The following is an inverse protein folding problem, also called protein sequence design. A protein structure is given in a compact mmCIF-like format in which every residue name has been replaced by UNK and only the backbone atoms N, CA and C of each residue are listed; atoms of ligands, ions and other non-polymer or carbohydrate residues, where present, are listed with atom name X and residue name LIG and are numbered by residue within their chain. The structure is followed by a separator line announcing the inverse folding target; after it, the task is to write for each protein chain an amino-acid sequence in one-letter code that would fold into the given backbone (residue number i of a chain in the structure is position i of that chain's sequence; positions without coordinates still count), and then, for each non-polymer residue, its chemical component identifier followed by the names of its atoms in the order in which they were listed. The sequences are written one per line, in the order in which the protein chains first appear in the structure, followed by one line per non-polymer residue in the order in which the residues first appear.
data_IF_295301519664
#
_entry.id   IF_295301519664
#
_cell.length_a   1.000
_cell.length_b   1.000
_cell.length_c   1.000
_cell.angle_alpha   90.00
_cell.angle_beta   90.00
_cell.angle_gamma   90.00
#
_symmetry.space_group_name_H-M   'P 1'
#
loop_
_entity.id
_entity.type
_entity.pdbx_description
1 polymer ?
#
# COMPACT_ATOMS: atom_id res chain seq x y z
N UNK A 1 -63.75 -53.36 -2.95
CA UNK A 1 -63.49 -52.16 -3.54
C UNK A 1 -64.35 -51.05 -2.75
N UNK A 2 -63.73 -49.88 -1.81
CA UNK A 2 -62.43 -49.56 -1.91
C UNK A 2 -61.42 -48.99 -1.15
N UNK A 3 -59.86 -48.71 -1.49
CA UNK A 3 -58.77 -49.06 -0.42
C UNK A 3 -58.91 -47.60 -0.16
N UNK A 4 -58.50 -47.81 1.41
CA UNK A 4 -57.53 -47.20 2.31
C UNK A 4 -56.26 -46.31 1.66
N UNK A 5 -56.73 -45.40 1.34
CA UNK A 5 -55.11 -44.65 0.89
C UNK A 5 -54.75 -43.61 2.08
N UNK A 6 -53.86 -44.05 3.29
CA UNK A 6 -53.01 -43.35 3.87
C UNK A 6 -52.32 -42.69 3.01
N UNK A 7 -52.43 -41.13 3.01
CA UNK A 7 -51.07 -40.27 2.42
C UNK A 7 -50.35 -39.90 3.43
N UNK A 8 -49.27 -39.89 3.66
CA UNK A 8 -48.57 -38.97 4.61
C UNK A 8 -48.29 -37.75 4.06
N UNK A 9 -48.08 -37.03 5.49
CA UNK A 9 -47.71 -35.76 5.43
C UNK A 9 -46.15 -35.90 4.59
N UNK A 10 -46.60 -35.26 3.33
CA UNK A 10 -45.42 -34.53 2.16
C UNK A 10 -44.67 -33.37 2.85
N UNK A 11 -43.56 -33.01 2.78
CA UNK A 11 -42.23 -32.15 3.37
C UNK A 11 -42.87 -31.34 4.50
N UNK A 12 -41.62 -32.52 5.49
CA UNK A 12 -40.93 -31.99 6.73
C UNK A 12 -39.69 -30.92 5.84
N UNK A 13 -39.99 -29.58 5.71
CA UNK A 13 -38.36 -28.88 5.64
C UNK A 13 -38.07 -28.85 6.43
N UNK A 14 -36.73 -29.80 5.81
CA UNK A 14 -35.93 -30.86 6.75
C UNK A 14 -34.13 -29.61 7.24
N UNK A 15 -34.48 -28.46 6.85
CA UNK A 15 -33.80 -27.55 6.89
C UNK A 15 -34.09 -26.27 8.19
N UNK A 16 -35.30 -26.87 8.56
CA UNK A 16 -36.05 -26.02 9.93
C UNK A 16 -35.73 -25.99 11.00
N UNK A 17 -34.15 -27.23 11.04
CA UNK A 17 -33.05 -27.42 12.24
C UNK A 17 -32.29 -27.39 12.33
N UNK A 18 -31.67 -26.37 11.87
CA UNK A 18 -29.87 -26.29 11.28
C UNK A 18 -30.15 -24.73 11.75
N UNK A 19 -29.02 -24.32 12.72
CA UNK A 19 -28.74 -23.21 13.07
C UNK A 19 -27.74 -22.49 12.02
N UNK A 20 -27.87 -21.42 12.25
CA UNK A 20 -26.89 -20.37 11.41
C UNK A 20 -25.69 -21.06 11.04
N UNK A 21 -25.11 -21.11 12.56
CA UNK A 21 -23.65 -21.82 12.46
C UNK A 21 -23.44 -23.16 11.71
N UNK A 22 -24.31 -23.97 11.99
CA UNK A 22 -24.10 -25.13 10.66
C UNK A 22 -24.50 -24.67 9.43
N UNK A 23 -25.13 -23.82 8.86
CA UNK A 23 -25.76 -23.23 7.92
C UNK A 23 -24.39 -22.45 7.31
N UNK A 24 -23.77 -21.53 8.04
CA UNK A 24 -22.63 -21.44 7.60
C UNK A 24 -21.24 -22.56 7.23
N UNK A 25 -21.17 -22.67 8.24
CA UNK A 25 -19.87 -23.92 7.90
C UNK A 25 -20.83 -25.15 6.83
N UNK A 26 -22.12 -25.58 6.10
CA UNK A 26 -22.47 -25.96 5.07
C UNK A 26 -21.90 -24.98 3.52
N UNK A 27 -22.45 -23.64 3.64
CA UNK A 27 -21.75 -22.89 3.16
C UNK A 27 -20.73 -22.99 2.52
N UNK A 28 -19.89 -22.52 3.60
CA UNK A 28 -18.15 -22.68 3.52
C UNK A 28 -17.53 -24.11 2.65
N UNK A 29 -18.46 -25.38 2.38
CA UNK A 29 -17.81 -26.52 1.94
C UNK A 29 -18.84 -26.54 0.59
N UNK A 30 -19.38 -25.47 -0.02
CA UNK A 30 -19.88 -25.50 -1.40
C UNK A 30 -18.75 -25.12 -2.04
N UNK A 31 -18.22 -26.28 -3.18
CA UNK A 31 -17.21 -25.87 -3.90
C UNK A 31 -17.19 -25.24 -5.22
N UNK A 32 -18.38 -25.41 -5.51
CA UNK A 32 -18.73 -24.67 -7.12
C UNK A 32 -19.98 -23.01 -6.83
N UNK A 33 -18.99 -22.56 -7.37
CA UNK A 33 -19.88 -20.80 -7.33
C UNK A 33 -20.96 -21.03 -7.59
N UNK A 34 -21.42 -21.79 -8.70
CA UNK A 34 -22.87 -22.54 -9.10
C UNK A 34 -23.68 -22.60 -7.63
N UNK A 35 -23.08 -23.49 -7.11
CA UNK A 35 -24.12 -23.97 -5.94
C UNK A 35 -24.26 -22.59 -4.90
N UNK A 36 -23.22 -22.15 -4.78
CA UNK A 36 -23.08 -21.09 -3.84
C UNK A 36 -24.20 -19.76 -3.96
N UNK A 37 -24.51 -19.61 -5.34
CA UNK A 37 -25.66 -18.84 -5.67
C UNK A 37 -26.51 -19.11 -5.57
N UNK A 38 -26.81 -20.98 -5.93
CA UNK A 38 -27.87 -21.40 -5.76
C UNK A 38 -28.50 -21.29 -4.05
N UNK A 39 -27.48 -21.49 -3.41
CA UNK A 39 -27.80 -21.51 -2.03
C UNK A 39 -28.80 -20.01 -1.80
N UNK A 40 -28.29 -19.23 -1.89
CA UNK A 40 -29.15 -17.88 -1.55
C UNK A 40 -30.45 -17.49 -2.48
N UNK A 41 -30.48 -18.49 -3.01
CA UNK A 41 -32.07 -18.22 -4.22
C UNK A 41 -32.46 -19.08 -3.09
N UNK A 42 -32.69 -19.84 -2.50
CA UNK A 42 -34.03 -20.86 -1.99
C UNK A 42 -34.58 -20.42 -0.77
N UNK A 43 -33.89 -19.20 -0.08
CA UNK A 43 -35.09 -18.85 1.09
C UNK A 43 -34.19 -17.36 1.65
N UNK A 44 -34.59 -16.35 2.40
CA UNK A 44 -34.43 -15.20 2.92
C UNK A 44 -32.89 -15.93 4.02
N UNK A 45 -33.24 -16.90 4.66
CA UNK A 45 -32.38 -17.08 5.35
C UNK A 45 -31.24 -18.22 5.25
N UNK A 46 -31.51 -18.52 4.00
CA UNK A 46 -30.12 -18.50 3.17
C UNK A 46 -28.92 -17.43 2.33
N UNK A 47 -30.04 -16.73 1.78
CA UNK A 47 -29.67 -15.94 1.24
C UNK A 47 -29.09 -14.97 2.13
N UNK A 48 -29.04 -14.72 3.74
CA UNK A 48 -28.53 -13.60 4.76
C UNK A 48 -27.07 -14.56 4.65
N UNK A 49 -27.48 -15.80 5.16
CA UNK A 49 -25.78 -16.87 4.88
C UNK A 49 -24.91 -16.74 4.02
N UNK A 50 -25.63 -16.16 3.23
CA UNK A 50 -24.25 -16.27 2.14
C UNK A 50 -23.75 -14.92 1.88
N UNK A 51 -24.47 -14.04 2.01
CA UNK A 51 -24.14 -12.57 1.93
C UNK A 51 -23.15 -12.18 3.39
N UNK A 52 -23.49 -12.86 4.27
CA UNK A 52 -22.47 -12.81 5.67
C UNK A 52 -21.36 -13.20 5.02
N UNK A 53 -21.34 -14.58 5.14
CA UNK A 53 -19.86 -15.49 4.39
C UNK A 53 -19.37 -14.81 3.44
N UNK A 54 -19.77 -13.64 2.81
CA UNK A 54 -19.09 -12.66 1.70
C UNK A 54 -17.78 -11.81 2.23
N UNK A 55 -16.51 -12.58 1.85
CA UNK A 55 -15.79 -11.95 3.04
C UNK A 55 -14.65 -11.03 2.31
N UNK A 56 -15.30 -10.51 0.44
CA UNK A 56 -14.65 -9.21 -0.36
C UNK A 56 -15.81 -9.00 -0.69
N UNK A 57 -15.39 -7.09 -1.00
CA UNK A 57 -16.67 -6.77 -1.81
C UNK A 57 -15.61 -5.09 -2.45
N UNK A 58 -16.04 -5.22 -3.62
CA UNK A 58 -15.21 -4.29 -4.76
C UNK A 58 -16.33 -3.66 -5.83
N UNK A 59 -16.14 -2.33 -5.58
CA UNK A 59 -17.49 -1.52 -5.72
C UNK A 59 -16.96 -0.39 -7.06
N UNK A 60 -15.57 0.02 -6.53
CA UNK A 60 -14.91 0.52 -7.56
C UNK A 60 -14.75 0.76 -8.99
N UNK A 61 -15.15 0.02 -9.87
CA UNK A 61 -15.12 -0.74 -10.62
C UNK A 61 -16.03 -1.02 -11.36
N UNK A 62 -17.23 -1.02 -10.78
CA UNK A 62 -18.74 -1.19 -11.47
C UNK A 62 -19.43 -0.22 -12.38
N UNK A 63 -19.16 -0.37 -13.75
CA UNK A 63 -19.73 0.56 -14.59
C UNK A 63 -21.22 0.91 -13.97
N UNK A 64 -22.09 0.58 -13.10
CA UNK A 64 -23.16 0.93 -12.29
C UNK A 64 -23.02 2.15 -12.08
N UNK A 65 -21.83 3.19 -11.77
CA UNK A 65 -21.78 4.11 -11.05
C UNK A 65 -21.67 5.10 -12.50
N UNK A 66 -21.15 5.02 -13.51
CA UNK A 66 -20.97 5.50 -14.40
C UNK A 66 -22.71 6.45 -15.05
N UNK A 67 -23.37 5.71 -14.80
CA UNK A 67 -24.96 5.79 -14.98
C UNK A 67 -26.27 6.29 -13.84
N UNK A 68 -25.63 6.25 -12.27
CA UNK A 68 -26.04 6.21 -11.50
C UNK A 68 -26.13 7.99 -11.31
N UNK A 69 -27.72 8.37 -10.70
CA UNK A 69 -27.44 9.71 -10.26
C UNK A 69 -27.08 9.70 -9.05
N UNK A 70 -25.98 11.12 -8.53
CA UNK A 70 -25.31 11.03 -7.12
C UNK A 70 -25.71 10.71 -5.89
N UNK A 71 -27.04 10.61 -5.71
CA UNK A 71 -27.87 10.16 -4.76
C UNK A 71 -27.71 8.81 -4.47
N UNK A 72 -27.80 7.58 -5.59
CA UNK A 72 -27.77 6.43 -5.73
C UNK A 72 -26.62 6.21 -5.40
N UNK A 73 -25.28 6.48 -5.66
CA UNK A 73 -23.83 5.59 -5.35
C UNK A 73 -23.78 5.64 -3.61
N UNK A 74 -24.34 6.55 -3.12
CA UNK A 74 -24.10 6.62 -1.51
C UNK A 74 -25.24 5.61 -0.44
N UNK A 75 -26.36 5.58 -1.30
CA UNK A 75 -28.00 4.45 -0.62
C UNK A 75 -26.88 3.13 -0.95
N UNK A 76 -26.56 2.63 -2.38
CA UNK A 76 -26.05 1.51 -2.85
C UNK A 76 -25.02 1.10 -1.65
N UNK A 77 -23.87 2.29 -1.71
CA UNK A 77 -22.59 1.56 -0.73
C UNK A 77 -23.61 1.45 0.88
N UNK A 78 -23.77 2.04 1.22
CA UNK A 78 -24.93 2.17 2.80
C UNK A 78 -25.25 0.88 2.81
N UNK A 79 -26.34 0.59 1.41
CA UNK A 79 -27.10 -0.82 1.82
C UNK A 79 -26.29 -1.82 1.74
N UNK A 80 -25.07 -1.77 1.31
CA UNK A 80 -24.26 -3.19 0.83
C UNK A 80 -23.29 -3.30 1.87
N UNK A 81 -22.70 -2.42 2.46
CA UNK A 81 -22.09 -2.57 3.94
C UNK A 81 -22.99 -2.87 5.02
N UNK A 82 -24.55 -2.86 4.76
CA UNK A 82 -24.79 -3.68 5.60
C UNK A 82 -25.85 -4.47 5.83
N UNK A 83 -25.25 -5.10 3.96
CA UNK A 83 -25.76 -6.19 4.23
C UNK A 83 -24.53 -7.47 4.33
N UNK A 84 -23.49 -7.02 4.16
CA UNK A 84 -22.32 -7.94 4.04
C UNK A 84 -21.52 -7.72 5.18
N UNK A 85 -21.82 -8.28 6.27
CA UNK A 85 -21.70 -8.16 7.75
C UNK A 85 -20.14 -8.27 8.13
N UNK A 86 -19.47 -9.88 7.53
CA UNK A 86 -18.28 -10.14 7.52
C UNK A 86 -17.12 -9.83 6.90
N UNK A 87 -16.97 -8.71 6.14
CA UNK A 87 -15.66 -8.80 5.14
C UNK A 87 -14.65 -8.65 5.74
N UNK A 88 -13.94 -8.99 4.99
CA UNK A 88 -12.06 -8.71 5.14
C UNK A 88 -11.72 -8.11 4.64
N UNK A 89 -12.07 -7.91 3.36
CA UNK A 89 -11.96 -6.78 2.24
C UNK A 89 -12.99 -5.99 1.39
N UNK A 90 -12.37 -4.79 1.65
CA UNK A 90 -13.37 -3.57 0.70
C UNK A 90 -12.83 -2.64 0.11
N UNK A 91 -13.33 -2.49 -1.43
CA UNK A 91 -12.33 -1.55 -1.90
C UNK A 91 -13.86 -0.79 -2.75
N UNK A 92 -13.48 0.46 -2.08
CA UNK A 92 -14.34 1.67 -2.32
C UNK A 92 -13.96 2.85 -3.91
N UNK A 93 -12.77 2.13 -3.71
CA UNK A 93 -11.76 3.32 -4.60
C UNK A 93 -12.64 3.87 -6.21
N UNK A 94 -12.01 5.15 -5.95
CA UNK A 94 -13.39 5.70 -7.30
C UNK A 94 -14.45 5.69 -7.46
N UNK A 95 -15.15 5.50 -5.71
CA UNK A 95 -16.09 5.85 -5.35
C UNK A 95 -16.01 7.36 -5.28
N UNK A 96 -16.30 8.06 -6.58
CA UNK A 96 -15.83 9.58 -6.19
C UNK A 96 -17.27 10.83 -5.06
N UNK A 97 -18.18 10.09 -5.55
CA UNK A 97 -19.16 10.54 -4.47
C UNK A 97 -19.40 9.90 -2.95
N UNK A 98 -18.86 9.06 -2.50
CA UNK A 98 -19.12 8.40 -1.29
C UNK A 98 -18.11 9.75 -0.06
N UNK A 99 -19.45 10.11 1.02
CA UNK A 99 -19.50 10.92 2.22
C UNK A 99 -18.76 9.75 3.55
N UNK A 100 -18.44 10.57 4.41
CA UNK A 100 -18.23 10.06 5.83
C UNK A 100 -19.07 9.40 6.11
N UNK A 101 -20.93 9.76 5.91
CA UNK A 101 -21.72 8.84 6.54
C UNK A 101 -22.04 6.99 6.01
N UNK A 102 -21.44 7.27 4.78
CA UNK A 102 -21.83 6.54 3.73
C UNK A 102 -20.66 5.14 4.66
N UNK A 103 -19.99 5.53 5.41
CA UNK A 103 -19.02 4.30 6.22
C UNK A 103 -19.49 4.48 7.55
N UNK A 104 -20.46 4.93 8.27
CA UNK A 104 -20.92 4.42 9.39
C UNK A 104 -21.36 2.99 9.75
N UNK A 105 -21.89 2.28 8.63
CA UNK A 105 -22.05 0.79 8.85
C UNK A 105 -20.78 -0.04 9.38
N UNK A 106 -19.68 1.10 8.87
CA UNK A 106 -18.46 -0.14 9.22
C UNK A 106 -17.71 -0.62 11.06
N UNK A 107 -18.39 0.84 11.61
CA UNK A 107 -18.74 1.07 13.01
C UNK A 107 -19.30 -0.19 13.31
N UNK A 108 -20.33 -0.91 13.31
CA UNK A 108 -21.29 -2.34 13.39
C UNK A 108 -20.42 -3.22 12.62
N UNK A 109 -19.55 -3.55 11.44
CA UNK A 109 -19.71 -4.81 10.79
C UNK A 109 -17.99 -4.86 10.37
N UNK A 110 -16.89 -4.08 10.82
CA UNK A 110 -16.16 -3.74 10.25
C UNK A 110 -14.99 -4.46 11.08
N UNK A 111 -15.39 -5.02 12.08
CA UNK A 111 -14.04 -5.94 13.09
C UNK A 111 -13.56 -7.15 12.21
N UNK A 112 -13.92 -8.06 11.22
CA UNK A 112 -12.91 -8.65 10.15
C UNK A 112 -12.27 -7.80 9.19
N UNK A 113 -12.50 -6.72 9.19
CA UNK A 113 -12.27 -6.16 8.05
C UNK A 113 -9.89 -5.93 8.18
N UNK A 114 -9.28 -6.74 6.86
CA UNK A 114 -8.40 -6.32 6.84
C UNK A 114 -7.53 -5.40 6.02
N UNK A 115 -8.48 -5.28 5.28
CA UNK A 115 -7.75 -4.76 3.85
C UNK A 115 -9.28 -3.48 3.51
N UNK A 116 -8.90 -1.77 3.26
CA UNK A 116 -9.26 -1.03 2.80
C UNK A 116 -8.99 -0.40 1.92
N UNK A 117 -9.23 -0.10 0.31
CA UNK A 117 -9.30 0.59 -0.32
C UNK A 117 -10.20 1.61 -0.75
N UNK A 118 -10.14 2.79 -0.48
CA UNK A 118 -10.51 4.17 -0.90
C UNK A 118 -9.78 5.39 -1.64
N UNK A 119 -9.00 4.94 -2.31
CA UNK A 119 -8.16 5.69 -2.95
C UNK A 119 -9.40 6.65 -4.19
N UNK A 120 -8.93 7.66 -4.54
CA UNK A 120 -9.75 8.71 -5.00
C UNK A 120 -11.20 9.15 -4.57
N UNK A 121 -11.21 8.42 -3.17
CA UNK A 121 -12.53 8.69 -2.58
C UNK A 121 -12.37 10.31 -1.90
N UNK A 122 -12.95 11.24 -2.83
CA UNK A 122 -12.61 13.05 -2.16
C UNK A 122 -13.28 13.19 -1.16
N UNK A 123 -14.65 12.72 -1.17
CA UNK A 123 -15.66 12.84 -0.10
C UNK A 123 -15.22 12.12 1.28
N UNK A 124 -14.16 11.23 1.60
CA UNK A 124 -14.15 11.07 2.48
C UNK A 124 -13.01 11.81 3.10
N UNK A 125 -13.12 12.07 4.76
CA UNK A 125 -12.69 13.23 5.66
C UNK A 125 -11.85 12.33 6.72
N UNK A 126 -11.57 12.82 7.71
CA UNK A 126 -11.13 12.52 8.86
C UNK A 126 -12.32 11.92 9.75
N UNK A 127 -13.41 12.27 9.62
CA UNK A 127 -14.34 12.23 10.28
C UNK A 127 -15.13 10.30 9.88
N UNK A 128 -14.78 10.42 8.51
CA UNK A 128 -14.99 8.67 7.84
C UNK A 128 -13.95 8.08 8.16
N UNK A 129 -13.01 8.65 8.35
CA UNK A 129 -11.45 7.35 8.79
C UNK A 129 -11.56 7.22 10.53
N UNK A 130 -12.52 8.35 11.43
CA UNK A 130 -12.98 8.12 12.81
C UNK A 130 -13.58 6.28 12.61
N UNK A 131 -14.97 6.72 12.16
CA UNK A 131 -15.75 5.37 11.75
C UNK A 131 -14.66 3.90 11.41
N UNK A 132 -14.12 4.35 10.30
CA UNK A 132 -13.20 3.02 10.15
C UNK A 132 -12.38 2.67 11.20
N UNK A 133 -11.48 3.60 11.75
CA UNK A 133 -10.60 3.67 12.72
C UNK A 133 -11.51 2.89 14.18
N UNK A 134 -12.24 3.13 14.28
CA UNK A 134 -13.61 2.37 15.51
C UNK A 134 -14.02 1.33 15.10
N UNK A 135 -14.33 0.83 14.12
CA UNK A 135 -14.86 -0.29 13.85
C UNK A 135 -13.87 -1.24 13.20
N UNK A 136 -12.76 -0.63 12.44
CA UNK A 136 -11.74 -1.80 12.12
C UNK A 136 -10.92 -2.00 12.31
N UNK A 137 -10.33 -2.63 13.85
CA UNK A 137 -9.50 -3.09 14.31
C UNK A 137 -8.45 -4.01 14.08
N UNK A 138 -8.66 -4.26 12.80
CA UNK A 138 -7.77 -6.00 12.11
C UNK A 138 -7.20 -5.19 11.22
N UNK A 139 -6.86 -3.60 10.48
CA UNK A 139 -6.96 -3.41 9.40
C UNK A 139 -5.01 -3.88 9.24
N UNK A 140 -4.77 -4.06 7.98
CA UNK A 140 -3.42 -4.08 8.16
C UNK A 140 -3.13 -3.54 6.90
N UNK A 141 -4.21 -3.74 5.71
CA UNK A 141 -3.45 -2.47 4.18
C UNK A 141 -4.42 -2.05 4.30
N UNK A 142 -4.22 0.04 4.02
CA UNK A 142 -5.08 1.05 3.91
C UNK A 142 -4.59 1.61 2.99
N UNK A 143 -5.38 1.60 1.79
CA UNK A 143 -5.30 2.82 0.64
C UNK A 143 -5.86 3.92 0.31
N UNK A 144 -5.07 5.13 0.99
CA UNK A 144 -5.98 6.54 0.89
C UNK A 144 -5.84 7.60 -0.46
N UNK A 145 -4.89 6.73 -1.36
CA UNK A 145 -4.28 7.52 -2.20
C UNK A 145 -5.09 8.24 -3.45
N UNK A 146 -4.91 9.46 -3.25
CA UNK A 146 -5.71 10.65 -3.66
C UNK A 146 -6.90 11.15 -3.20
N UNK A 147 -6.65 10.79 -1.92
CA UNK A 147 -8.13 11.35 -0.97
C UNK A 147 -7.52 12.62 -0.37
N UNK A 148 -7.73 13.90 -1.42
CA UNK A 148 -7.81 15.25 -0.86
C UNK A 148 -7.93 15.98 0.17
N UNK A 149 -9.07 15.23 0.68
CA UNK A 149 -9.53 15.32 2.10
C UNK A 149 -8.92 14.90 3.56
N UNK A 150 -8.08 14.15 3.71
CA UNK A 150 -7.62 13.45 4.69
C UNK A 150 -6.08 14.53 4.88
N UNK A 151 -6.44 14.19 6.23
CA UNK A 151 -4.55 15.32 6.72
C UNK A 151 -4.59 14.25 7.59
N UNK A 152 -3.67 15.08 8.52
CA UNK A 152 -2.62 14.35 9.64
C UNK A 152 -3.78 13.73 10.84
N UNK A 153 -4.86 14.21 10.86
CA UNK A 153 -5.87 14.17 12.15
C UNK A 153 -6.85 12.42 11.37
N UNK A 154 -6.85 12.30 10.65
CA UNK A 154 -7.34 11.14 10.06
C UNK A 154 -6.58 10.30 10.36
N UNK A 155 -4.91 10.34 9.76
CA UNK A 155 -3.91 9.39 9.80
C UNK A 155 -3.66 9.01 11.26
N UNK A 156 -3.82 10.29 12.13
CA UNK A 156 -3.34 9.55 13.33
C UNK A 156 -4.22 8.90 14.29
N UNK A 157 -5.70 9.17 13.53
CA UNK A 157 -7.06 8.17 14.01
C UNK A 157 -6.46 6.81 13.65
N UNK A 158 -6.02 6.08 12.66
CA UNK A 158 -5.48 4.86 12.22
C UNK A 158 -4.54 4.49 13.02
N UNK A 159 -3.37 5.30 13.21
CA UNK A 159 -2.39 5.14 13.89
C UNK A 159 -2.96 4.67 15.11
N UNK A 160 -3.52 5.44 16.30
CA UNK A 160 -4.20 5.23 17.56
C UNK A 160 -4.83 3.83 17.76
N UNK A 161 -5.86 3.40 16.49
CA UNK A 161 -6.85 2.47 16.90
C UNK A 161 -6.36 0.85 15.95
N UNK A 162 -5.33 1.14 14.79
CA UNK A 162 -4.97 0.34 13.81
C UNK A 162 -3.53 -0.19 14.20
N UNK A 163 -3.76 -0.73 15.30
CA UNK A 163 -2.09 -1.24 15.58
C UNK A 163 -1.73 -2.20 14.65
N UNK A 164 -2.21 -2.93 14.18
CA UNK A 164 -2.11 -4.44 13.11
C UNK A 164 -1.80 -3.63 11.32
N UNK A 165 -1.35 -2.37 11.01
CA UNK A 165 -2.07 -1.34 10.39
C UNK A 165 -0.41 -1.90 9.59
N UNK A 166 0.05 -2.41 8.54
CA UNK A 166 1.36 -2.56 7.95
C UNK A 166 2.07 -2.23 6.59
N UNK A 167 0.62 -1.74 5.75
CA UNK A 167 0.81 -1.14 4.66
C UNK A 167 -0.41 -0.03 4.49
N UNK A 168 0.54 1.12 4.33
CA UNK A 168 -0.69 2.49 4.55
C UNK A 168 0.04 3.20 3.07
N UNK A 169 -0.78 3.53 2.11
CA UNK A 169 -1.10 4.50 0.71
C UNK A 169 -1.39 5.29 1.15
N UNK A 170 -0.83 6.45 0.81
CA UNK A 170 -1.23 8.13 1.12
C UNK A 170 -0.72 9.08 -0.11
N UNK A 171 -0.53 8.19 -1.22
CA UNK A 171 -0.11 9.06 -2.45
C UNK A 171 -1.19 10.19 -2.77
N UNK A 172 -0.16 11.52 -3.21
CA UNK A 172 -1.03 12.32 -3.39
C UNK A 172 -2.01 13.04 -2.65
N UNK A 173 -2.40 12.53 -1.23
CA UNK A 173 -2.62 13.00 -0.11
C UNK A 173 -1.78 14.78 0.54
N UNK A 174 -1.58 15.73 -0.36
CA UNK A 174 -1.11 17.14 -0.23
C UNK A 174 -1.38 17.51 0.91
N UNK A 175 -2.18 17.89 1.82
CA UNK A 175 -2.69 17.57 3.30
C UNK A 175 -2.20 17.12 4.32
N UNK A 176 -1.36 16.03 3.78
CA UNK A 176 -0.98 15.23 5.31
C UNK A 176 0.77 15.72 5.05
N UNK A 177 0.90 16.40 6.10
CA UNK A 177 2.25 16.31 6.96
C UNK A 177 3.40 15.96 7.79
N UNK A 178 2.61 15.13 7.93
CA UNK A 178 3.28 13.84 8.71
C UNK A 178 3.52 13.86 10.40
N UNK A 179 3.32 14.72 10.97
CA UNK A 179 3.47 14.95 12.00
C UNK A 179 2.18 13.73 12.69
N UNK A 180 1.21 13.40 12.24
CA UNK A 180 0.56 12.30 12.58
C UNK A 180 1.42 11.01 12.77
N UNK A 181 2.47 10.64 12.45
CA UNK A 181 3.20 9.56 12.64
C UNK A 181 3.87 9.52 13.55
N UNK A 182 4.20 10.43 14.70
CA UNK A 182 4.85 10.45 15.65
C UNK A 182 3.76 9.18 16.70
N UNK A 183 4.63 8.20 17.09
CA UNK A 183 4.34 7.13 17.76
C UNK A 183 3.52 6.32 17.15
N UNK A 184 3.88 6.09 15.47
CA UNK A 184 3.22 5.06 14.81
C UNK A 184 3.75 3.62 15.33
N UNK A 185 2.72 2.64 15.24
CA UNK A 185 3.05 1.26 15.18
C UNK A 185 4.23 0.93 14.89
N UNK A 186 5.11 -0.18 15.20
CA UNK A 186 6.59 -1.10 14.71
C UNK A 186 5.88 -1.85 13.57
N UNK A 187 4.70 -1.89 13.26
CA UNK A 187 4.33 -2.87 12.57
C UNK A 187 4.12 -2.42 11.02
N UNK A 188 3.67 -1.02 11.10
CA UNK A 188 3.68 -0.29 9.81
C UNK A 188 5.59 -0.65 8.91
N UNK A 189 5.26 -1.00 8.19
CA UNK A 189 6.52 -2.17 7.15
C UNK A 189 6.12 -1.49 5.70
N UNK A 190 5.27 -0.45 5.22
CA UNK A 190 5.36 -0.29 3.82
C UNK A 190 4.58 1.14 4.00
N UNK A 191 5.27 2.09 3.61
CA UNK A 191 4.47 3.60 2.92
C UNK A 191 4.53 4.13 1.98
N UNK A 192 3.44 4.08 1.18
CA UNK A 192 3.54 5.24 0.23
C UNK A 192 3.10 6.22 0.65
N UNK A 193 4.20 7.56 0.65
CA UNK A 193 3.77 9.07 1.03
C UNK A 193 4.08 9.82 -0.36
N UNK A 194 4.85 9.59 -1.24
CA UNK A 194 4.39 10.43 -2.69
C UNK A 194 3.62 11.94 -2.77
N UNK A 195 3.86 12.68 -3.45
CA UNK A 195 3.01 13.78 -3.68
C UNK A 195 2.67 14.07 -2.14
N UNK A 196 2.87 13.92 -1.15
CA UNK A 196 2.28 14.41 0.16
C UNK A 196 3.56 15.54 0.53
N UNK A 197 2.99 16.75 1.45
CA UNK A 197 3.03 17.66 1.97
C UNK A 197 4.36 17.40 3.30
N UNK A 198 4.99 16.32 2.80
CA UNK A 198 5.92 16.04 4.23
C UNK A 198 7.28 17.20 4.32
N UNK A 199 7.31 17.61 5.43
CA UNK A 199 8.46 18.32 5.86
C UNK A 199 9.52 17.22 6.31
N UNK A 200 10.84 17.63 6.84
CA UNK A 200 11.78 17.41 8.22
C UNK A 200 11.20 17.05 8.95
N UNK A 201 9.95 17.33 9.67
CA UNK A 201 9.69 17.60 11.16
C UNK A 201 8.74 15.60 10.77
N UNK A 202 8.25 16.03 9.38
CA UNK A 202 7.13 14.73 9.23
C UNK A 202 8.04 13.51 8.99
N UNK A 203 8.71 13.52 8.21
CA UNK A 203 9.95 12.72 7.89
C UNK A 203 10.64 11.92 9.31
N UNK A 204 10.98 12.52 10.53
CA UNK A 204 11.21 12.04 11.68
C UNK A 204 9.94 11.55 12.20
N UNK A 205 8.66 12.31 11.68
CA UNK A 205 7.73 11.40 12.38
C UNK A 205 7.47 10.04 11.44
N UNK A 206 7.47 9.74 10.63
CA UNK A 206 6.99 8.67 9.72
C UNK A 206 7.99 7.16 10.37
N UNK A 207 9.60 7.80 10.70
CA UNK A 207 10.62 6.95 11.03
C UNK A 207 10.25 6.56 12.67
N UNK A 208 9.53 7.38 13.11
CA UNK A 208 9.81 6.98 14.91
C UNK A 208 9.16 5.99 15.27
N UNK A 209 8.72 5.36 14.42
CA UNK A 209 7.62 3.36 14.50
C UNK A 209 8.89 2.49 14.41
N UNK A 210 10.18 2.70 14.28
CA UNK A 210 10.81 2.16 13.31
C UNK A 210 10.84 0.70 12.90
N UNK A 211 9.55 0.35 12.35
CA UNK A 211 9.04 -0.71 11.63
C UNK A 211 9.26 -0.96 10.13
N UNK A 212 9.43 0.70 9.51
CA UNK A 212 9.59 0.79 8.06
C UNK A 212 10.46 -0.16 7.41
N UNK A 213 10.50 -1.14 6.43
CA UNK A 213 11.07 -1.57 5.12
C UNK A 213 11.02 -1.34 4.16
N UNK A 214 9.86 -0.11 3.79
CA UNK A 214 9.48 -0.08 1.98
C UNK A 214 9.13 1.64 2.60
N UNK A 215 9.20 2.86 1.87
CA UNK A 215 9.13 4.01 2.14
C UNK A 215 9.64 4.74 0.88
N UNK A 216 8.29 5.25 0.03
CA UNK A 216 8.58 6.07 -0.82
C UNK A 216 7.83 7.13 -1.27
N UNK A 217 9.39 8.12 -1.20
CA UNK A 217 8.96 9.63 -0.97
C UNK A 217 9.10 10.77 -2.08
N UNK A 218 8.68 10.17 -3.80
CA UNK A 218 8.78 11.14 -4.88
C UNK A 218 8.43 11.77 -4.73
N UNK A 219 8.52 13.17 -5.32
CA UNK A 219 8.32 14.22 -5.59
C UNK A 219 7.78 15.12 -4.56
N UNK A 220 8.81 15.13 -3.59
CA UNK A 220 9.07 16.22 -2.20
C UNK A 220 8.88 17.51 -2.84
N UNK A 221 9.15 17.92 -3.80
CA UNK A 221 9.84 19.00 -4.51
C UNK A 221 10.27 20.19 -3.86
N UNK A 222 9.48 20.69 -2.94
CA UNK A 222 9.32 22.40 -2.26
C UNK A 222 9.23 22.46 -0.72
N UNK A 223 9.26 21.27 0.16
CA UNK A 223 8.99 21.57 1.43
C UNK A 223 10.36 21.03 2.05
N UNK A 224 11.80 19.88 1.82
CA UNK A 224 12.17 19.41 2.31
C UNK A 224 13.54 20.51 1.83
N UNK A 225 14.08 21.77 2.71
CA UNK A 225 15.11 22.15 2.04
C UNK A 225 16.74 21.41 3.18
N UNK A 226 18.01 21.60 2.09
CA UNK A 226 19.07 20.89 2.50
C UNK A 226 18.99 19.70 3.19
N UNK A 227 19.09 19.29 4.56
CA UNK A 227 19.60 18.28 5.42
C UNK A 227 18.39 17.66 5.94
N UNK A 228 17.45 17.96 5.62
CA UNK A 228 15.53 17.31 5.88
C UNK A 228 15.34 16.03 5.94
N UNK A 229 15.92 15.11 5.17
CA UNK A 229 16.33 13.87 5.55
C UNK A 229 17.08 12.75 6.24
N UNK A 230 18.54 13.56 6.97
CA UNK A 230 19.36 13.31 7.61
C UNK A 230 18.74 12.71 8.76
N UNK A 231 17.54 12.64 9.31
CA UNK A 231 16.49 11.67 10.20
C UNK A 231 16.33 10.30 9.75
N UNK A 232 16.27 10.18 8.54
CA UNK A 232 16.43 8.88 7.80
C UNK A 232 17.40 8.14 8.40
N UNK A 233 19.13 8.63 8.50
CA UNK A 233 20.31 7.97 8.62
C UNK A 233 20.45 8.13 10.24
N UNK A 234 19.55 8.85 11.17
CA UNK A 234 19.67 8.51 12.34
C UNK A 234 19.74 7.13 13.01
N UNK A 235 19.58 6.12 12.54
CA UNK A 235 19.23 4.63 12.91
C UNK A 235 17.68 4.68 13.42
N UNK A 236 16.68 5.48 13.38
CA UNK A 236 15.28 4.85 13.85
C UNK A 236 14.84 4.67 11.92
N UNK A 237 15.66 4.64 11.06
CA UNK A 237 15.04 3.80 9.86
C UNK A 237 15.91 2.65 9.58
N UNK A 238 16.23 1.84 10.53
CA UNK A 238 17.49 0.62 10.53
C UNK A 238 17.29 -0.62 9.55
N UNK A 239 15.75 -0.87 9.68
CA UNK A 239 15.07 -1.74 8.99
C UNK A 239 14.42 -1.42 7.31
N UNK A 240 14.92 -0.61 7.16
CA UNK A 240 14.62 -0.25 5.04
C UNK A 240 15.04 -0.89 4.52
N UNK A 241 14.62 -1.43 4.07
CA UNK A 241 15.32 -2.16 2.81
C UNK A 241 14.87 -1.88 1.55
N UNK A 242 14.25 -0.66 1.33
CA UNK A 242 13.88 -0.07 0.36
C UNK A 242 13.31 1.20 -0.02
N UNK A 243 13.86 2.28 -0.48
CA UNK A 243 13.91 3.66 -0.51
C UNK A 243 13.44 3.61 -2.04
N UNK A 244 12.67 4.78 -2.52
CA UNK A 244 12.54 5.72 -3.10
C UNK A 244 12.43 7.35 -3.18
N UNK A 245 13.49 7.82 -3.56
CA UNK A 245 13.62 9.14 -3.98
C UNK A 245 13.43 9.81 -5.32
N UNK A 246 12.72 8.78 -6.18
CA UNK A 246 13.05 9.61 -8.08
C UNK A 246 12.36 10.99 -8.25
N UNK A 247 12.59 11.30 -8.69
CA UNK A 247 12.51 12.89 -8.47
C UNK A 247 12.69 13.88 -7.29
N UNK A 248 13.81 13.49 -6.63
CA UNK A 248 13.73 13.95 -5.43
C UNK A 248 14.81 15.32 -5.44
N UNK A 249 14.91 16.43 -6.23
CA UNK A 249 15.77 16.96 -6.84
C UNK A 249 16.71 17.99 -5.86
N UNK A 250 15.85 17.81 -4.62
CA UNK A 250 16.81 18.59 -3.05
C UNK A 250 17.71 17.87 -2.52
N UNK A 251 18.05 16.34 -2.94
CA UNK A 251 18.54 15.67 -2.32
C UNK A 251 20.07 15.82 -2.65
N UNK A 252 20.96 15.95 -1.57
CA UNK A 252 22.26 16.47 -1.54
C UNK A 252 22.98 15.46 -1.04
N UNK A 253 24.62 15.41 -0.68
CA UNK A 253 25.56 14.23 -0.58
C UNK A 253 25.39 14.07 1.18
N UNK A 254 25.08 15.18 2.06
CA UNK A 254 25.08 15.24 2.76
C UNK A 254 24.15 14.40 3.60
N UNK A 255 22.39 14.14 3.18
CA UNK A 255 21.46 13.67 2.85
C UNK A 255 22.05 11.95 2.73
N UNK A 256 22.41 11.71 1.41
CA UNK A 256 23.21 10.23 1.09
C UNK A 256 24.07 9.85 2.17
N UNK A 257 24.98 10.89 2.37
CA UNK A 257 25.81 10.10 4.23
C UNK A 257 25.25 9.43 5.02
N UNK A 258 24.10 10.39 5.59
CA UNK A 258 23.59 9.74 6.72
C UNK A 258 22.65 8.51 6.29
N UNK A 259 22.12 8.86 5.61
CA UNK A 259 21.18 7.85 5.00
C UNK A 259 21.86 6.49 4.79
N UNK A 260 23.11 6.26 4.04
CA UNK A 260 24.08 5.80 4.02
C UNK A 260 24.61 4.72 5.20
N UNK A 261 24.70 5.10 6.30
CA UNK A 261 25.57 4.83 7.17
C UNK A 261 24.54 4.41 8.39
N UNK A 262 23.29 5.04 8.13
CA UNK A 262 22.07 4.55 9.20
C UNK A 262 20.63 3.56 8.39
N UNK A 263 21.41 3.38 7.18
CA UNK A 263 20.20 2.08 6.66
C UNK A 263 21.32 1.29 5.96
N UNK A 264 21.55 0.20 6.50
CA UNK A 264 22.91 -1.02 6.23
C UNK A 264 22.14 -1.98 5.71
N UNK A 265 20.68 -1.94 5.86
CA UNK A 265 19.87 -2.96 5.48
C UNK A 265 19.51 -3.18 4.02
N UNK A 266 19.96 -1.65 3.35
CA UNK A 266 19.30 -1.02 2.05
C UNK A 266 19.25 -2.45 0.80
N UNK A 267 18.54 -2.89 -0.03
CA UNK A 267 18.34 -3.64 -0.54
C UNK A 267 18.30 -3.01 -2.42
N UNK A 268 17.55 -1.86 -2.36
CA UNK A 268 16.55 -1.12 -3.77
C UNK A 268 16.46 0.46 -3.01
N UNK A 269 17.28 1.10 -3.70
CA UNK A 269 17.42 2.36 -3.62
C UNK A 269 16.91 3.27 -5.27
N UNK A 270 15.84 3.98 -5.37
CA UNK A 270 16.01 4.84 -6.04
C UNK A 270 16.68 6.01 -6.02
N UNK A 271 17.63 6.30 -6.94
CA UNK A 271 17.84 7.95 -6.61
C UNK A 271 17.57 8.71 -8.21
N UNK A 272 16.75 8.09 -8.77
CA UNK A 272 16.84 8.49 -10.26
C UNK A 272 16.62 10.48 -10.14
N UNK A 273 17.13 10.84 -11.26
CA UNK A 273 16.79 12.69 -11.51
C UNK A 273 16.68 13.24 -10.05
N UNK A 274 17.67 12.63 -9.14
CA UNK A 274 18.31 13.30 -8.04
C UNK A 274 20.08 13.93 -8.59
N UNK A 275 20.18 15.13 -9.00
CA UNK A 275 21.30 15.62 -9.95
C UNK A 275 21.94 16.20 -9.08
N UNK A 276 21.87 16.62 -7.65
CA UNK A 276 22.68 17.54 -6.96
C UNK A 276 23.49 16.13 -6.23
N UNK A 277 23.37 14.81 -6.18
CA UNK A 277 24.63 13.96 -5.56
C UNK A 277 25.62 14.23 -6.15
N UNK A 278 26.70 14.78 -5.56
CA UNK A 278 27.98 14.74 -5.57
C UNK A 278 28.86 13.48 -5.59
N UNK A 279 30.12 13.23 -5.75
CA UNK A 279 31.29 12.18 -5.82
C UNK A 279 31.17 11.91 -4.24
N UNK A 280 30.84 12.38 -3.46
CA UNK A 280 31.18 12.45 -1.38
C UNK A 280 29.49 11.09 -1.18
N UNK A 281 28.92 11.95 -1.97
CA UNK A 281 27.50 10.90 -1.54
C UNK A 281 27.73 9.22 -2.60
N UNK A 282 28.23 9.69 -3.56
CA UNK A 282 27.92 8.00 -4.40
C UNK A 282 29.21 7.20 -3.10
N UNK A 283 30.64 8.05 -2.84
CA UNK A 283 31.39 7.16 -1.99
C UNK A 283 31.23 6.61 -0.84
N UNK A 284 30.06 7.35 -0.52
CA UNK A 284 29.95 7.02 0.96
C UNK A 284 28.49 5.69 0.59
N UNK A 285 27.79 5.63 -0.55
CA UNK A 285 27.03 4.46 -0.89
C UNK A 285 27.96 3.22 -0.48
N UNK A 286 28.72 3.40 -2.15
CA UNK A 286 29.92 2.33 -1.69
C UNK A 286 30.43 1.83 -0.53
N UNK A 287 31.04 2.82 0.64
CA UNK A 287 31.57 2.47 1.80
C UNK A 287 30.48 1.78 2.80
N UNK A 288 28.88 2.07 2.73
CA UNK A 288 28.11 1.81 3.89
C UNK A 288 26.99 0.81 3.27
N UNK A 289 26.72 0.86 1.90
CA UNK A 289 25.40 -0.18 1.38
C UNK A 289 25.93 -1.27 0.77
N UNK A 290 26.81 -1.76 1.55
CA UNK A 290 27.20 -3.04 1.58
C UNK A 290 26.34 -4.78 0.51
N UNK A 291 24.72 -4.38 1.08
CA UNK A 291 24.17 -5.22 0.85
C UNK A 291 23.08 -4.44 -0.41
N UNK A 292 23.29 -3.32 -0.92
CA UNK A 292 22.41 -2.89 -2.28
C UNK A 292 22.41 -4.19 -3.11
N UNK A 293 21.40 -4.37 -3.52
CA UNK A 293 20.97 -5.02 -5.08
C UNK A 293 20.31 -4.47 -6.04
N UNK A 294 20.26 -3.53 -6.01
CA UNK A 294 19.74 -2.55 -7.02
C UNK A 294 19.77 -1.23 -6.42
N UNK A 295 20.14 -0.61 -7.54
CA UNK A 295 20.19 1.03 -7.79
C UNK A 295 19.77 1.67 -8.86
N UNK A 296 19.18 2.60 -8.66
CA UNK A 296 18.50 3.26 -10.19
C UNK A 296 19.20 4.72 -10.09
N UNK A 297 19.37 5.10 -10.86
CA UNK A 297 20.77 6.24 -11.30
C UNK A 297 20.68 6.86 -12.47
N UNK A 298 19.24 6.59 -12.83
CA UNK A 298 18.97 7.39 -14.41
C UNK A 298 18.52 9.17 -14.29
N UNK A 299 19.25 9.78 -15.10
CA UNK A 299 19.03 11.21 -14.74
C UNK A 299 19.96 11.35 -13.45
N UNK A 300 20.85 10.68 -12.79
CA UNK A 300 21.73 11.96 -11.97
C UNK A 300 22.96 11.96 -12.68
N UNK A 301 22.88 13.34 -12.90
CA UNK A 301 24.07 14.14 -13.89
C UNK A 301 25.52 14.27 -13.43
N UNK A 302 25.58 14.28 -11.88
CA UNK A 302 26.57 14.32 -11.63
C UNK A 302 27.54 12.43 -10.97
N UNK A 303 27.05 12.06 -11.75
CA UNK A 303 28.09 10.56 -11.60
C UNK A 303 28.51 10.36 -12.21
N UNK A 304 29.63 10.07 -12.26
CA UNK A 304 31.13 10.20 -13.15
C UNK A 304 32.00 8.97 -13.04
N UNK A 305 33.37 8.61 -13.35
CA UNK A 305 33.93 7.59 -13.06
C UNK A 305 34.23 6.74 -11.90
N UNK A 306 35.00 8.02 -11.66
CA UNK A 306 34.98 7.71 -9.50
C UNK A 306 33.96 7.44 -9.38
N UNK A 307 32.84 7.67 -8.86
CA UNK A 307 31.54 7.48 -8.24
C UNK A 307 31.13 6.14 -8.54
N UNK A 308 30.80 6.05 -9.97
CA UNK A 308 30.38 4.42 -10.59
C UNK A 308 31.28 3.44 -9.92
N UNK A 309 32.99 3.43 -9.75
CA UNK A 309 33.94 2.55 -9.37
C UNK A 309 34.32 2.63 -8.29
N UNK A 310 33.81 3.61 -7.21
CA UNK A 310 33.25 3.45 -5.59
C UNK A 310 32.54 2.24 -5.64
N UNK A 311 31.05 3.00 -6.19
CA UNK A 311 30.25 1.91 -6.12
C UNK A 311 30.31 0.76 -6.06
N UNK A 312 31.27 -0.05 -7.52
CA UNK A 312 31.67 -0.91 -8.17
C UNK A 312 32.64 -2.09 -6.97
N UNK A 313 33.45 -0.91 -6.22
CA UNK A 313 34.36 -1.56 -5.09
C UNK A 313 33.66 -2.29 -3.86
N UNK A 314 32.73 -0.81 -3.50
CA UNK A 314 32.02 -1.33 -2.19
C UNK A 314 30.78 -1.89 -2.12
N UNK A 315 29.79 -1.55 -2.74
CA UNK A 315 28.61 -2.68 -2.78
C UNK A 315 28.37 -4.39 -3.64
N UNK A 316 28.87 -4.90 -2.54
CA UNK A 316 29.13 -6.31 -2.44
C UNK A 316 28.01 -7.15 -3.03
N UNK A 317 26.44 -6.66 -2.96
CA UNK A 317 25.87 -7.57 -3.57
C UNK A 317 25.22 -6.87 -4.77
N UNK A 318 25.68 -5.60 -5.45
CA UNK A 318 24.81 -4.92 -6.45
C UNK A 318 24.72 -5.63 -7.52
N UNK A 319 23.46 -6.38 -8.11
CA UNK A 319 23.07 -7.03 -9.16
C UNK A 319 22.81 -6.32 -10.57
N UNK A 320 21.78 -5.46 -10.10
CA UNK A 320 21.63 -4.50 -11.34
C UNK A 320 21.59 -3.37 -10.78
N UNK A 321 22.30 -2.07 -12.34
CA UNK A 321 22.27 -0.83 -11.71
C UNK A 321 21.42 -0.29 -13.19
N UNK A 322 20.42 0.51 -12.81
CA UNK A 322 19.84 1.22 -13.90
C UNK A 322 20.26 2.76 -14.58
N UNK A 323 20.93 2.76 -15.17
CA UNK A 323 21.80 4.03 -16.14
C UNK A 323 21.36 4.57 -17.41
N UNK A 324 21.61 6.00 -17.27
CA UNK A 324 21.85 6.62 -18.64
C UNK A 324 22.23 5.84 -19.42
N UNK A 325 22.55 5.84 -20.74
CA UNK A 325 23.63 6.19 -21.79
C UNK A 325 24.65 7.28 -22.06
N UNK A 326 24.03 8.13 -21.21
CA UNK A 326 24.71 9.69 -21.51
C UNK A 326 24.56 10.42 -19.84
N UNK A 327 26.16 9.78 -19.76
CA UNK A 327 26.71 10.80 -18.50
C UNK A 327 28.11 11.06 -18.54
N UNK A 328 28.84 11.69 -17.65
CA UNK A 328 29.90 11.99 -17.29
C UNK A 328 31.04 10.87 -17.55
N UNK A 329 29.98 9.16 -17.52
CA UNK A 329 30.84 8.22 -17.21
C UNK A 329 31.32 7.71 -18.99
N UNK A 330 32.78 7.44 -18.62
CA UNK A 330 33.47 7.34 -19.70
C UNK A 330 33.34 6.00 -20.38
N UNK A 331 33.35 5.07 -21.45
CA UNK A 331 33.56 3.78 -21.64
C UNK A 331 34.84 3.07 -21.07
N UNK A 332 35.68 3.23 -20.47
CA UNK A 332 36.40 3.20 -19.45
C UNK A 332 36.68 2.75 -18.00
N UNK A 333 35.22 3.80 -17.67
CA UNK A 333 34.85 3.84 -15.91
C UNK A 333 33.86 2.80 -16.34
N UNK A 334 32.93 2.31 -17.06
CA UNK A 334 31.95 1.37 -17.45
C UNK A 334 32.75 0.15 -17.48
N UNK A 335 33.88 -0.19 -18.64
CA UNK A 335 34.79 -1.15 -17.91
C UNK A 335 35.41 -1.24 -17.01
N UNK A 336 36.06 -0.44 -15.95
CA UNK A 336 36.60 -0.52 -14.91
C UNK A 336 35.15 -1.16 -13.79
N UNK A 337 34.13 -0.67 -13.52
CA UNK A 337 32.96 -0.98 -12.97
C UNK A 337 32.93 -2.02 -13.11
N UNK A 338 32.74 -2.88 -14.57
CA UNK A 338 32.10 -4.28 -14.68
C UNK A 338 33.31 -5.04 -14.63
N UNK A 339 34.60 -4.91 -14.22
CA UNK A 339 36.05 -5.41 -13.77
C UNK A 339 36.14 -5.86 -12.59
N UNK A 340 35.49 -4.59 -11.49
CA UNK A 340 34.91 -4.64 -9.96
C UNK A 340 33.72 -5.52 -9.51
N UNK A 341 32.98 -5.11 -10.47
CA UNK A 341 31.36 -5.99 -10.49
C UNK A 341 30.90 -7.03 -11.29
N UNK A 342 31.89 -8.18 -11.30
CA UNK A 342 31.56 -9.19 -12.27
C UNK A 342 30.22 -9.86 -12.12
N UNK A 343 29.28 -9.54 -13.72
CA UNK A 343 27.97 -10.22 -13.53
C UNK A 343 26.83 -9.29 -13.26
N UNK A 344 27.50 -7.83 -12.56
CA UNK A 344 25.80 -6.89 -12.72
C UNK A 344 25.61 -6.67 -13.85
N UNK A 345 24.42 -6.65 -13.99
CA UNK A 345 23.66 -6.01 -15.31
C UNK A 345 23.60 -4.46 -15.07
N UNK A 346 23.61 -4.06 -16.28
CA UNK A 346 23.43 -2.57 -16.64
C UNK A 346 22.29 -1.98 -17.65
N UNK A 347 21.25 -1.63 -17.22
CA UNK A 347 20.14 -1.89 -17.37
C UNK A 347 19.77 -0.45 -17.84
N UNK A 348 19.20 0.27 -18.60
CA UNK A 348 18.61 1.32 -19.01
C UNK A 348 16.96 1.42 -19.40
N UNK A 349 16.67 -0.14 -18.63
CA UNK A 349 15.57 0.62 -18.41
C UNK A 349 14.79 1.48 -17.12
N UNK A 350 13.99 2.33 -17.86
CA UNK A 350 13.00 3.50 -16.56
C UNK A 350 12.25 2.47 -15.85
N UNK A 351 12.66 2.31 -14.56
CA UNK A 351 11.37 1.82 -13.31
C UNK A 351 11.54 3.39 -12.17
N UNK A 352 10.21 3.57 -12.40
CA UNK A 352 9.76 4.43 -11.01
C UNK A 352 9.28 4.50 -10.12
N UNK A 353 8.81 2.80 -9.64
CA UNK A 353 8.01 2.17 -8.74
C UNK A 353 8.32 0.75 -8.77
N UNK A 354 8.89 1.02 -7.55
CA UNK A 354 9.30 -0.33 -6.77
C UNK A 354 8.55 -0.80 -6.30
N UNK A 355 7.78 -0.43 -5.63
CA UNK A 355 6.85 -0.80 -4.60
C UNK A 355 7.14 -2.48 -4.47
N UNK A 356 7.54 -3.52 -3.50
CA UNK A 356 7.60 -4.58 -3.16
C UNK A 356 6.21 -5.51 -3.51
N UNK A 357 6.84 -6.74 -3.88
CA UNK A 357 5.59 -7.45 -4.29
C UNK A 357 4.51 -8.12 -3.27
N UNK A 358 5.40 -7.93 -2.00
CA UNK A 358 4.37 -8.38 -0.68
C UNK A 358 3.44 -7.28 -0.45
N UNK A 359 3.58 -5.84 -0.45
CA UNK A 359 2.77 -4.86 -0.76
C UNK A 359 1.35 -5.12 -1.71
N UNK A 360 0.13 -4.26 -0.87
CA UNK A 360 -0.60 -4.39 -1.35
C UNK A 360 -1.19 -5.38 -2.33
N UNK A 361 -0.87 -6.78 -1.92
CA UNK A 361 -0.89 -8.15 -2.82
C UNK A 361 -2.34 -8.11 -3.18
N UNK A 362 -3.56 -8.01 -2.80
CA UNK A 362 -4.71 -8.41 -3.07
C UNK A 362 -5.50 -6.93 -3.83
N UNK A 363 -4.61 -6.08 -3.65
CA UNK A 363 -4.80 -5.51 -5.39
C UNK A 363 -4.46 -5.31 -6.20
N UNK A 364 -3.37 -6.16 -6.69
CA UNK A 364 -2.37 -6.58 -7.71
C UNK A 364 -2.98 -7.60 -7.80
N UNK A 365 -3.56 -8.71 -7.42
CA UNK A 365 -4.13 -10.13 -7.59
C UNK A 365 -5.27 -10.25 -8.77
N UNK A 366 -5.86 -8.87 -8.41
CA UNK A 366 -6.82 -8.71 -9.08
C UNK A 366 -7.11 -7.54 -10.32
N UNK A 367 -5.63 -6.71 -10.19
CA UNK A 367 -5.42 -6.13 -11.97
C UNK A 367 -4.51 -7.04 -12.75
N UNK A 368 -3.95 -8.12 -11.96
CA UNK A 368 -3.56 -9.01 -13.22
C UNK A 368 -3.92 -9.76 -13.73
N UNK A 369 -5.81 -10.11 -13.60
CA UNK A 369 -6.48 -10.99 -13.99
C UNK A 369 -7.12 -10.13 -15.06
N UNK A 370 -6.83 -8.50 -16.11
CA UNK A 370 -7.09 -8.03 -16.50
C UNK A 370 -6.02 -6.81 -17.38
N UNK A 371 -4.80 -8.17 -17.84
CA UNK A 371 -4.43 -7.64 -18.90
C UNK A 371 -3.79 -9.04 -20.11
#
# INVERSE_FOLDING_TARGET
MDVSVKNHPTSISTTAHLSDDCLHLIFEKLDSKIDQKSFGLTCHNFLNIQNSSRKSLKLGCLRLFLYCPHHAESFIIHRLLNRFTRLESLSLGHCFEIRDSDLTPLLKHGSELHYLFLNFCCGVTYVGLSYVASGCKLLTEVNLGRCENITDHGIRLLNQNCRQLRSLNIYGCDKVTGVSFYGFSSTLACLEANSCAFDSTGVGGILSGGGLEYLNLHHLQERIEGNGLEAIGLGLASNLKVLNFYMCNFVEDAAIIEISRGCPLLLEWNLSYCEKIGIAGWESIGLHCNNLERLHVIGCKNLCDSGLLALGNGCKHLSVIYINNYQQITPSGFLNFKKQKSGVEISYKFIWNILPSWAFTTYKKNHLKRN
#
